data_IF_503735439367
#
_entry.id   IF_503735439367
#
_cell.length_a   1.000
_cell.length_b   1.000
_cell.length_c   1.000
_cell.angle_alpha   90.00
_cell.angle_beta   90.00
_cell.angle_gamma   90.00
#
_symmetry.space_group_name_H-M   'P 1'
#
loop_
_entity.id
_entity.type
_entity.pdbx_description
1 polymer ?
#
# COMPACT_ATOMS: atom_id res chain seq x y z
N UNK A 1 -66.94 -4.92 -3.11
CA UNK A 1 -67.65 -6.00 -3.85
C UNK A 1 -66.86 -7.35 -3.26
N UNK A 2 -67.37 -8.18 -2.27
CA UNK A 2 -66.94 -9.25 -1.76
C UNK A 2 -65.63 -9.87 -1.44
N UNK A 3 -65.17 -10.19 -0.27
CA UNK A 3 -65.38 -10.94 0.44
C UNK A 3 -65.53 -12.46 -0.08
N UNK A 4 -64.40 -13.24 0.59
CA UNK A 4 -64.50 -14.43 1.51
C UNK A 4 -63.06 -14.75 1.97
N UNK A 5 -62.74 -15.28 3.19
CA UNK A 5 -63.13 -15.79 4.23
C UNK A 5 -63.02 -17.58 4.77
N UNK A 6 -62.08 -17.55 5.14
CA UNK A 6 -61.36 -18.80 6.12
C UNK A 6 -62.17 -20.45 5.85
N UNK A 7 -61.44 -21.43 6.41
CA UNK A 7 -61.03 -21.71 7.67
C UNK A 7 -60.08 -22.07 8.04
N UNK A 8 -59.75 -22.27 9.63
CA UNK A 8 -59.11 -22.82 10.35
C UNK A 8 -59.77 -24.86 10.77
N UNK A 9 -58.88 -25.27 10.78
CA UNK A 9 -59.09 -26.60 11.78
C UNK A 9 -57.67 -26.65 12.65
N UNK A 10 -58.07 -27.02 14.13
CA UNK A 10 -57.59 -27.37 14.81
C UNK A 10 -56.94 -28.88 15.21
N UNK A 11 -56.00 -29.35 15.31
CA UNK A 11 -55.72 -30.86 16.39
C UNK A 11 -54.68 -30.59 16.79
N UNK A 12 -54.80 -30.64 18.93
CA UNK A 12 -53.77 -31.46 19.28
C UNK A 12 -53.35 -32.71 19.20
N UNK A 13 -52.02 -33.08 20.06
CA UNK A 13 -51.41 -33.98 20.86
C UNK A 13 -50.75 -33.94 21.60
N UNK A 14 -50.66 -33.74 22.55
CA UNK A 14 -49.54 -33.63 23.97
C UNK A 14 -48.39 -34.80 23.97
N UNK A 15 -47.59 -34.32 24.45
CA UNK A 15 -46.13 -34.82 24.32
C UNK A 15 -45.36 -36.06 24.63
N UNK A 16 -44.29 -36.49 24.63
CA UNK A 16 -43.46 -37.57 25.25
C UNK A 16 -42.50 -37.26 25.67
N UNK A 17 -42.13 -37.11 27.13
CA UNK A 17 -40.53 -37.28 27.12
C UNK A 17 -39.93 -38.20 26.72
N UNK A 18 -38.67 -37.57 26.03
CA UNK A 18 -37.74 -38.62 26.25
C UNK A 18 -36.21 -38.42 26.84
N UNK A 19 -35.95 -38.83 27.97
CA UNK A 19 -34.22 -38.26 28.71
C UNK A 19 -33.21 -39.10 27.45
N UNK A 20 -32.96 -38.04 26.87
CA UNK A 20 -31.31 -39.03 26.47
C UNK A 20 -30.24 -38.10 26.69
N UNK A 21 -29.42 -38.68 27.04
CA UNK A 21 -27.91 -38.36 27.74
C UNK A 21 -27.26 -37.40 26.50
N UNK A 22 -27.37 -36.25 27.08
CA UNK A 22 -26.16 -35.25 26.47
C UNK A 22 -24.53 -35.90 26.29
N UNK A 23 -24.17 -36.57 25.66
CA UNK A 23 -22.47 -36.94 25.48
C UNK A 23 -22.29 -36.02 24.88
N UNK A 24 -21.38 -34.90 25.86
CA UNK A 24 -20.06 -33.98 25.22
C UNK A 24 -19.55 -34.18 24.14
N UNK A 25 -19.58 -34.41 23.14
CA UNK A 25 -18.66 -34.57 21.82
C UNK A 25 -17.82 -33.00 21.74
N UNK A 26 -16.77 -33.07 22.42
CA UNK A 26 -15.63 -31.98 22.17
C UNK A 26 -15.84 -31.88 20.78
N UNK A 27 -16.29 -31.13 19.78
CA UNK A 27 -15.76 -30.95 18.67
C UNK A 27 -14.51 -29.39 18.19
N UNK A 28 -13.55 -30.65 18.69
CA UNK A 28 -12.46 -29.32 18.30
C UNK A 28 -12.47 -29.32 16.70
N UNK A 29 -12.23 -28.06 16.13
CA UNK A 29 -12.54 -27.28 14.91
C UNK A 29 -11.12 -27.98 14.78
N UNK A 30 -10.80 -28.70 14.02
CA UNK A 30 -9.67 -29.02 13.14
C UNK A 30 -9.56 -28.23 12.10
N UNK A 31 -8.70 -26.98 12.08
CA UNK A 31 -8.58 -26.14 11.55
C UNK A 31 -7.87 -26.58 9.78
N UNK A 32 -8.48 -26.53 8.59
CA UNK A 32 -7.83 -27.04 7.49
C UNK A 32 -6.54 -26.76 7.63
N UNK A 33 -6.03 -27.97 7.06
CA UNK A 33 -4.69 -28.41 6.89
C UNK A 33 -3.91 -27.37 5.86
N UNK A 34 -4.86 -26.27 5.07
CA UNK A 34 -4.36 -25.84 3.90
C UNK A 34 -3.85 -24.41 4.45
N UNK A 35 -4.57 -24.06 5.97
CA UNK A 35 -3.68 -23.16 6.65
C UNK A 35 -2.20 -22.83 7.64
N UNK A 36 -1.64 -23.86 6.94
CA UNK A 36 -0.64 -24.06 7.83
C UNK A 36 0.55 -24.10 6.45
N UNK A 37 -0.03 -24.16 5.14
CA UNK A 37 0.95 -23.82 4.19
C UNK A 37 1.37 -22.72 3.72
N UNK A 38 0.23 -21.80 3.97
CA UNK A 38 0.17 -20.46 3.48
C UNK A 38 1.58 -18.95 3.93
N UNK A 39 1.80 -19.57 5.29
CA UNK A 39 2.75 -18.86 5.34
C UNK A 39 4.26 -19.68 5.04
N UNK A 40 5.42 -18.50 5.06
CA UNK A 40 6.15 -19.00 4.40
C UNK A 40 7.18 -20.34 5.45
N UNK A 41 7.89 -20.73 4.99
CA UNK A 41 8.71 -22.29 5.82
C UNK A 41 9.72 -21.77 6.45
N UNK A 42 10.53 -20.59 6.56
CA UNK A 42 12.10 -20.60 6.57
C UNK A 42 12.30 -19.73 8.12
N UNK A 43 11.38 -19.37 8.68
CA UNK A 43 11.39 -18.82 9.48
C UNK A 43 10.16 -18.39 10.22
N UNK A 44 10.36 -17.47 11.78
CA UNK A 44 9.11 -17.01 12.43
C UNK A 44 9.07 -15.91 11.18
N UNK A 45 7.72 -15.26 11.07
CA UNK A 45 7.43 -14.05 10.66
C UNK A 45 7.78 -13.17 12.05
N UNK A 46 8.43 -11.62 11.52
CA UNK A 46 8.90 -10.55 12.75
C UNK A 46 7.24 -10.48 13.18
N UNK A 47 7.26 -10.32 14.50
CA UNK A 47 5.98 -9.81 15.34
C UNK A 47 5.40 -8.29 14.51
N UNK A 48 6.30 -7.70 14.24
CA UNK A 48 6.08 -6.34 13.62
C UNK A 48 5.78 -6.11 12.56
N UNK A 49 6.01 -7.23 11.63
CA UNK A 49 5.77 -7.35 10.15
C UNK A 49 4.67 -6.62 9.83
N UNK A 50 4.96 -5.18 8.66
CA UNK A 50 4.14 -4.39 8.48
C UNK A 50 3.25 -5.12 6.71
N UNK A 51 2.44 -5.31 7.36
CA UNK A 51 1.00 -6.07 6.36
C UNK A 51 0.44 -5.22 6.06
N UNK A 52 0.79 -4.22 4.24
CA UNK A 52 0.03 -2.76 4.16
C UNK A 52 -0.26 -2.91 2.49
N UNK A 53 -1.08 -2.01 2.31
CA UNK A 53 -1.32 -1.91 0.86
C UNK A 53 -1.48 -0.88 0.72
N UNK A 54 -0.91 0.13 -0.47
CA UNK A 54 -0.98 1.49 -0.88
C UNK A 54 -2.19 2.15 -1.45
N UNK A 55 -2.84 3.26 -1.06
CA UNK A 55 -3.64 4.27 -1.36
C UNK A 55 -3.64 5.14 -2.36
N UNK A 56 -2.98 4.87 -2.76
CA UNK A 56 -2.57 5.79 -4.18
C UNK A 56 -3.64 6.43 -4.90
N UNK A 57 -4.51 6.06 -5.08
CA UNK A 57 -6.28 6.59 -5.18
C UNK A 57 -6.54 7.93 -4.47
N UNK A 58 -5.94 8.08 -3.40
CA UNK A 58 -6.11 9.21 -2.84
C UNK A 58 -5.94 10.66 -3.23
N UNK A 59 -5.46 10.35 -4.53
CA UNK A 59 -4.50 11.52 -5.82
C UNK A 59 -5.63 11.81 -7.04
N UNK A 60 -6.79 10.93 -6.68
CA UNK A 60 -7.66 11.20 -7.63
C UNK A 60 -9.30 11.13 -7.22
N UNK A 61 -9.87 12.80 -7.34
CA UNK A 61 -11.30 12.81 -7.36
C UNK A 61 -12.44 11.28 -7.64
N UNK A 62 -12.96 11.13 -6.75
CA UNK A 62 -14.00 9.88 -7.49
C UNK A 62 -13.53 8.69 -7.20
N UNK A 63 -12.13 8.55 -6.63
CA UNK A 63 -11.70 7.63 -5.83
C UNK A 63 -11.31 7.57 -4.70
N UNK A 64 -11.68 8.32 -3.98
CA UNK A 64 -11.01 8.51 -2.87
C UNK A 64 -11.64 7.27 -1.75
N UNK A 65 -10.85 7.03 -1.06
CA UNK A 65 -11.12 5.81 0.18
C UNK A 65 -12.37 6.35 1.04
N UNK A 66 -13.25 5.41 1.40
CA UNK A 66 -14.20 5.66 2.05
C UNK A 66 -13.76 4.68 3.42
N UNK A 67 -14.52 5.45 4.49
CA UNK A 67 -14.63 4.70 5.89
C UNK A 67 -15.02 2.85 5.96
N UNK A 68 -15.85 3.04 5.26
CA UNK A 68 -16.13 1.51 4.55
C UNK A 68 -14.71 0.77 4.44
N UNK A 69 -13.89 1.60 3.36
CA UNK A 69 -13.16 0.52 2.60
C UNK A 69 -12.00 0.49 3.88
N UNK A 70 -11.42 1.20 4.81
CA UNK A 70 -10.86 1.15 5.84
C UNK A 70 -11.14 -0.50 6.58
N UNK A 71 -12.52 -0.22 6.89
CA UNK A 71 -13.10 -0.87 7.75
C UNK A 71 -12.86 -2.67 7.00
N UNK A 72 -13.54 -2.59 5.50
CA UNK A 72 -12.26 -4.01 4.91
C UNK A 72 -11.48 -4.40 5.08
N UNK A 73 -10.44 -3.26 4.46
CA UNK A 73 -9.26 -3.46 4.92
C UNK A 73 -8.88 -4.54 6.43
N UNK A 74 -9.31 -4.00 7.70
CA UNK A 74 -8.91 -4.34 9.18
C UNK A 74 -9.51 -5.31 9.19
N UNK A 75 -10.60 -5.95 8.45
CA UNK A 75 -11.48 -7.15 8.25
C UNK A 75 -10.66 -8.19 7.56
N UNK A 76 -9.93 -7.90 6.37
CA UNK A 76 -9.49 -8.69 5.73
C UNK A 76 -7.60 -9.00 6.41
N UNK A 77 -7.09 -8.41 7.33
CA UNK A 77 -6.45 -8.44 7.98
C UNK A 77 -5.10 -7.37 7.79
N UNK A 78 -5.20 -6.78 6.87
CA UNK A 78 -4.09 -5.58 6.57
C UNK A 78 -4.15 -4.53 7.97
N UNK A 79 -3.06 -4.07 7.74
CA UNK A 79 -2.76 -3.66 9.59
C UNK A 79 -2.08 -1.61 8.61
N UNK A 80 -1.45 -1.85 8.04
CA UNK A 80 -0.81 -0.31 7.22
C UNK A 80 -1.42 0.11 6.29
N UNK A 81 -1.55 1.15 5.76
CA UNK A 81 -2.04 1.94 4.58
C UNK A 81 -0.51 2.77 4.04
N UNK A 82 -0.28 2.92 3.00
CA UNK A 82 0.67 3.76 2.45
C UNK A 82 -0.31 4.88 1.83
N UNK A 83 0.21 5.92 2.15
CA UNK A 83 -0.86 7.32 1.75
C UNK A 83 -0.01 8.85 1.58
N UNK A 84 -0.08 8.73 -0.30
CA UNK A 84 0.63 10.37 -0.08
C UNK A 84 -0.15 11.51 0.01
N UNK A 85 0.90 11.95 1.22
CA UNK A 85 -0.52 13.12 1.35
C UNK A 85 0.02 14.40 0.56
N UNK A 86 -1.09 14.03 -0.30
CA UNK A 86 -1.07 14.94 -1.93
C UNK A 86 -1.03 16.71 -1.73
N UNK A 87 0.58 16.96 -1.52
CA UNK A 87 0.87 18.40 -1.70
C UNK A 87 -0.28 19.51 -2.57
N UNK A 88 -0.52 18.68 -3.80
CA UNK A 88 -1.68 19.78 -4.57
C UNK A 88 -3.10 19.93 -4.21
N UNK A 89 -3.87 18.84 -3.56
CA UNK A 89 -4.81 18.76 -2.49
C UNK A 89 -4.95 19.27 -1.54
N UNK A 90 -3.74 19.32 -0.96
CA UNK A 90 -3.44 19.96 0.82
C UNK A 90 -3.10 21.92 0.29
N UNK A 91 -2.78 22.54 -0.99
CA UNK A 91 -2.60 23.44 -0.85
C UNK A 91 -2.25 23.97 -3.05
N UNK A 92 -3.42 23.75 -2.95
CA UNK A 92 -3.55 23.83 -4.52
C UNK A 92 -3.11 25.37 -5.11
N UNK A 93 -3.41 26.40 -4.53
CA UNK A 93 -3.05 27.62 -4.50
C UNK A 93 -1.38 28.33 -3.70
N UNK A 94 -0.83 28.81 -4.26
CA UNK A 94 0.58 29.16 -3.79
C UNK A 94 0.05 30.11 -2.27
N UNK A 95 0.67 29.88 -1.19
CA UNK A 95 0.40 30.81 -0.28
C UNK A 95 -0.76 30.94 0.43
N UNK A 96 -1.47 29.91 -0.51
CA UNK A 96 -3.25 29.60 0.20
C UNK A 96 -3.28 28.78 2.10
N UNK A 97 -4.53 28.95 2.60
CA UNK A 97 -4.88 28.27 3.50
C UNK A 97 -4.61 26.22 2.83
N UNK A 98 -3.52 25.91 3.66
CA UNK A 98 -4.08 24.35 3.76
C UNK A 98 -5.44 23.66 4.13
N UNK A 99 -5.86 22.78 3.07
CA UNK A 99 -6.95 21.80 3.55
C UNK A 99 -6.82 20.90 3.83
N UNK A 100 -6.78 20.23 4.55
CA UNK A 100 -6.31 18.81 5.51
C UNK A 100 -7.72 18.30 5.56
N UNK A 101 -8.99 18.66 5.23
CA UNK A 101 -10.36 17.83 5.16
C UNK A 101 -10.20 16.41 5.08
N UNK A 102 -10.00 16.23 4.13
CA UNK A 102 -9.77 14.98 3.50
C UNK A 102 -8.91 13.93 3.96
N UNK A 103 -7.97 14.68 4.52
CA UNK A 103 -6.74 13.60 5.31
C UNK A 103 -7.15 13.23 6.50
N UNK A 104 -7.80 14.26 7.29
CA UNK A 104 -8.48 14.63 8.69
C UNK A 104 -9.29 13.38 9.02
N UNK A 105 -10.31 12.96 7.67
CA UNK A 105 -11.36 12.03 7.25
C UNK A 105 -10.72 11.05 7.49
N UNK A 106 -9.56 10.40 6.60
CA UNK A 106 -8.78 9.61 6.28
C UNK A 106 -8.45 8.79 7.75
N UNK A 107 -7.35 10.26 7.93
CA UNK A 107 -6.97 9.43 9.42
C UNK A 107 -7.62 8.97 10.47
N UNK A 108 -8.35 9.89 11.05
CA UNK A 108 -9.66 9.35 12.13
C UNK A 108 -10.67 7.87 11.41
N UNK A 109 -10.48 7.85 10.04
CA UNK A 109 -11.18 6.75 9.49
C UNK A 109 -9.76 5.20 10.12
N UNK A 110 -8.94 5.10 9.41
CA UNK A 110 -7.66 4.38 9.85
C UNK A 110 -7.55 4.41 11.22
N UNK A 111 -7.54 4.98 11.89
CA UNK A 111 -7.38 4.50 13.77
C UNK A 111 -8.90 4.55 14.45
N UNK A 112 -9.82 4.54 14.14
CA UNK A 112 -10.66 3.93 13.95
C UNK A 112 -11.23 2.64 13.95
N UNK A 113 -9.77 1.97 12.67
CA UNK A 113 -10.19 0.89 12.16
C UNK A 113 -8.94 -0.05 12.74
N UNK A 114 -8.02 0.55 13.74
CA UNK A 114 -6.70 0.15 14.21
C UNK A 114 -5.90 -0.02 13.05
N UNK A 115 -5.89 0.46 11.69
CA UNK A 115 -4.60 0.46 10.90
C UNK A 115 -3.47 1.73 10.84
N UNK A 116 -2.57 1.42 10.79
CA UNK A 116 -1.32 2.30 10.73
C UNK A 116 -1.00 3.12 9.35
N UNK A 117 -0.76 3.90 9.52
CA UNK A 117 -0.39 5.27 8.21
C UNK A 117 1.26 5.33 8.40
N UNK A 118 1.56 4.84 6.91
CA UNK A 118 2.67 5.01 6.51
C UNK A 118 2.22 6.61 5.22
N UNK A 119 2.85 7.24 5.99
CA UNK A 119 2.55 8.72 5.38
C UNK A 119 3.72 8.99 4.22
N UNK A 120 3.39 9.23 2.55
CA UNK A 120 4.70 9.61 1.82
C UNK A 120 4.52 11.30 1.78
N UNK A 121 5.40 12.09 2.05
CA UNK A 121 5.57 13.33 1.96
C UNK A 121 6.35 13.80 0.08
N UNK A 122 5.57 14.70 -0.29
CA UNK A 122 6.58 15.43 -1.16
C UNK A 122 6.83 15.02 -2.33
N UNK A 123 5.83 13.70 -3.18
CA UNK A 123 5.18 12.86 -4.49
C UNK A 123 5.56 13.86 -5.46
N UNK A 124 6.44 14.32 -5.67
CA UNK A 124 7.01 15.07 -6.56
C UNK A 124 6.43 15.35 -8.10
N UNK A 125 5.69 13.93 -8.67
CA UNK A 125 4.48 13.94 -9.58
C UNK A 125 3.52 14.97 -10.07
N UNK A 126 3.85 15.22 -11.06
CA UNK A 126 3.23 16.47 -11.55
C UNK A 126 3.57 15.95 -13.42
N UNK A 127 1.76 15.39 -13.64
CA UNK A 127 1.18 15.53 -14.69
C UNK A 127 0.50 16.59 -15.04
N UNK A 128 0.12 17.36 -15.93
CA UNK A 128 -0.73 18.07 -16.44
C UNK A 128 -2.17 17.93 -15.77
N UNK A 129 -2.28 16.07 -15.63
CA UNK A 129 -3.51 15.62 -15.59
C UNK A 129 -3.75 15.46 -13.88
N UNK A 130 -2.62 15.24 -12.95
CA UNK A 130 -2.66 14.46 -11.86
C UNK A 130 -1.54 15.72 -11.26
N UNK A 131 -1.88 16.58 -10.56
CA UNK A 131 -0.90 17.53 -9.47
C UNK A 131 -0.94 16.95 -8.42
N UNK A 132 0.11 16.10 -7.85
CA UNK A 132 0.04 15.31 -6.76
C UNK A 132 1.31 16.27 -6.11
N UNK A 133 2.10 17.18 -7.17
CA UNK A 133 2.43 18.50 -6.35
C UNK A 133 1.70 19.76 -7.02
N UNK A 134 1.30 20.73 -6.47
CA UNK A 134 0.80 22.38 -7.27
C UNK A 134 1.13 22.69 -8.09
N UNK A 135 -0.01 22.74 -9.31
CA UNK A 135 0.68 23.27 -10.14
C UNK A 135 1.41 24.29 -10.06
N UNK A 136 0.93 25.38 -9.42
CA UNK A 136 1.83 26.70 -9.23
C UNK A 136 3.40 26.02 -8.97
N UNK A 137 3.72 24.91 -8.58
CA UNK A 137 5.58 24.50 -8.47
C UNK A 137 5.92 24.82 -9.17
N UNK A 138 5.46 24.28 -10.76
CA UNK A 138 6.05 24.39 -11.81
C UNK A 138 7.30 25.71 -12.40
N UNK A 139 6.43 26.95 -11.76
CA UNK A 139 7.20 28.41 -11.96
C UNK A 139 8.18 28.23 -10.62
N UNK A 140 8.60 27.67 -10.02
CA UNK A 140 9.81 27.66 -8.96
C UNK A 140 10.87 27.22 -9.03
N UNK A 141 12.13 27.93 -9.23
CA UNK A 141 13.38 27.23 -9.21
C UNK A 141 13.68 25.99 -8.37
N UNK A 142 14.58 25.41 -8.22
CA UNK A 142 15.53 24.49 -7.22
C UNK A 142 15.14 25.22 -5.82
N UNK A 143 15.77 26.35 -5.23
CA UNK A 143 15.93 26.77 -3.89
C UNK A 143 14.11 27.28 -3.88
N UNK A 144 13.69 27.60 -4.27
CA UNK A 144 12.01 28.23 -3.86
C UNK A 144 11.13 27.11 -3.99
N UNK A 145 11.34 25.68 -5.04
CA UNK A 145 10.65 24.46 -4.59
C UNK A 145 10.73 23.57 -3.41
N UNK A 146 12.31 23.60 -2.78
CA UNK A 146 12.98 22.95 -1.61
C UNK A 146 12.32 23.76 -0.70
N UNK A 147 11.89 25.40 -0.39
CA UNK A 147 11.82 25.99 0.56
C UNK A 147 10.06 26.14 0.36
N UNK A 148 9.35 25.74 -0.27
CA UNK A 148 7.91 25.64 -0.85
C UNK A 148 7.59 24.15 -0.12
N UNK A 149 8.49 22.95 -0.18
CA UNK A 149 8.18 21.71 0.35
C UNK A 149 8.34 21.77 1.53
N UNK A 150 9.00 22.23 2.08
CA UNK A 150 9.55 22.74 3.61
C UNK A 150 8.47 23.10 4.59
N UNK A 151 7.76 24.26 4.23
CA UNK A 151 6.61 24.77 4.30
C UNK A 151 5.36 23.62 4.65
N UNK A 152 5.24 23.00 3.12
CA UNK A 152 4.12 21.75 3.43
C UNK A 152 4.79 20.59 4.16
N UNK A 153 5.59 20.14 3.89
CA UNK A 153 6.23 19.20 4.95
C UNK A 153 5.63 19.50 6.36
N UNK A 154 6.79 20.84 6.84
CA UNK A 154 6.47 20.95 8.42
C UNK A 154 4.83 20.90 8.82
N UNK A 155 3.86 21.82 8.10
CA UNK A 155 2.62 21.70 8.33
C UNK A 155 1.95 20.39 8.43
N UNK A 156 2.35 19.34 7.25
CA UNK A 156 1.34 17.95 7.10
C UNK A 156 1.96 17.49 8.30
N UNK A 157 3.37 17.21 8.73
CA UNK A 157 3.96 16.35 9.91
C UNK A 157 3.21 17.13 11.13
N UNK A 158 3.38 18.63 11.79
CA UNK A 158 2.95 18.68 12.54
C UNK A 158 1.83 18.56 12.75
N UNK A 159 0.56 18.77 11.98
CA UNK A 159 -0.92 18.23 12.55
C UNK A 159 -0.87 16.68 12.27
N UNK A 160 0.29 15.53 11.71
CA UNK A 160 -0.39 14.10 11.97
C UNK A 160 1.00 13.61 12.77
N UNK A 161 1.60 14.17 13.24
CA UNK A 161 2.61 13.36 14.20
C UNK A 161 2.47 12.18 14.87
N UNK A 162 1.20 12.45 15.76
CA UNK A 162 0.81 11.79 16.98
C UNK A 162 -0.54 10.14 16.00
N UNK A 163 -0.21 9.94 14.91
CA UNK A 163 -1.64 9.35 14.14
C UNK A 163 -1.08 8.72 12.90
N UNK A 164 0.36 9.12 12.14
CA UNK A 164 1.68 8.82 11.29
C UNK A 164 2.64 7.97 12.00
N UNK A 165 2.55 6.63 11.74
CA UNK A 165 3.42 6.15 12.22
C UNK A 165 5.32 6.03 11.91
N UNK A 166 4.94 6.23 10.15
CA UNK A 166 6.12 6.36 9.55
C UNK A 166 5.73 6.90 8.12
N UNK A 167 7.19 8.10 8.09
CA UNK A 167 7.38 9.19 6.84
C UNK A 167 8.09 8.30 5.73
N UNK A 168 7.28 8.46 4.48
CA UNK A 168 8.22 7.93 3.38
C UNK A 168 8.73 9.69 2.57
N UNK A 169 10.20 9.27 2.55
CA UNK A 169 10.90 10.77 1.90
C UNK A 169 10.36 10.51 -0.01
N UNK A 170 9.41 11.23 -0.74
CA UNK A 170 9.29 11.59 -2.02
C UNK A 170 9.06 10.00 -2.54
N UNK A 171 9.04 10.02 -3.59
CA UNK A 171 8.88 8.85 -4.69
C UNK A 171 9.46 8.64 -5.52
N UNK A 172 10.71 7.52 -5.46
CA UNK A 172 11.57 7.14 -6.54
C UNK A 172 12.46 8.26 -6.59
N UNK A 173 12.65 9.88 -6.35
CA UNK A 173 13.47 10.62 -6.32
C UNK A 173 14.94 10.36 -7.05
N UNK A 174 15.57 9.68 -7.07
CA UNK A 174 16.64 9.14 -8.36
C UNK A 174 16.63 8.94 -9.51
N UNK A 175 15.00 8.22 -10.13
CA UNK A 175 14.89 8.35 -11.20
C UNK A 175 14.40 9.83 -11.67
N UNK A 176 14.55 10.48 -11.24
CA UNK A 176 13.83 11.84 -11.52
C UNK A 176 14.01 11.88 -13.70
N UNK A 177 15.18 11.84 -13.87
CA UNK A 177 15.52 11.74 -15.22
C UNK A 177 14.33 11.32 -16.19
N UNK A 178 14.28 9.85 -15.60
CA UNK A 178 12.92 9.01 -16.82
C UNK A 178 11.60 9.68 -16.04
N UNK A 179 11.12 9.98 -15.32
CA UNK A 179 9.74 11.05 -14.75
C UNK A 179 9.95 12.31 -15.37
N UNK A 180 11.02 12.52 -16.04
CA UNK A 180 10.98 13.82 -16.71
C UNK A 180 10.57 13.36 -18.38
N UNK A 181 11.43 12.27 -18.62
CA UNK A 181 11.03 12.01 -20.49
C UNK A 181 10.01 11.33 -20.55
N UNK A 182 8.74 10.64 -19.15
CA UNK A 182 8.02 10.46 -19.29
C UNK A 182 6.69 10.91 -18.67
N UNK A 183 7.24 12.57 -18.40
CA UNK A 183 6.45 13.50 -17.71
C UNK A 183 5.45 13.34 -17.12
N UNK A 184 5.87 12.60 -16.00
CA UNK A 184 5.65 12.42 -14.88
C UNK A 184 6.02 13.82 -13.82
N UNK A 185 7.42 14.19 -14.06
CA UNK A 185 8.13 15.37 -13.54
C UNK A 185 8.06 16.08 -14.39
N UNK A 186 7.95 17.69 -13.91
CA UNK A 186 7.91 18.76 -14.82
C UNK A 186 9.46 19.36 -14.91
N UNK A 187 9.97 18.81 -13.91
CA UNK A 187 11.36 19.46 -13.96
C UNK A 187 12.84 18.70 -13.48
N UNK A 188 13.61 18.39 -14.28
CA UNK A 188 14.74 18.03 -13.80
C UNK A 188 15.55 19.17 -12.42
N UNK A 189 15.57 18.39 -11.44
CA UNK A 189 16.78 19.44 -10.53
C UNK A 189 17.89 18.86 -10.65
N UNK A 190 19.40 19.55 -10.64
CA UNK A 190 20.60 18.79 -9.85
C UNK A 190 20.74 18.08 -8.99
N UNK A 191 21.25 17.06 -8.69
CA UNK A 191 21.75 16.21 -7.34
C UNK A 191 21.65 16.63 -6.27
N UNK A 192 22.49 18.12 -6.19
CA UNK A 192 22.18 18.78 -5.18
C UNK A 192 20.73 18.96 -4.51
N UNK A 193 20.25 19.74 -5.59
CA UNK A 193 18.60 19.81 -5.12
C UNK A 193 17.91 18.62 -4.79
N UNK A 194 18.38 17.49 -5.08
CA UNK A 194 17.13 16.28 -5.00
C UNK A 194 17.99 16.11 -3.72
N UNK A 195 19.42 15.90 -3.32
CA UNK A 195 19.77 15.80 -1.84
C UNK A 195 19.17 17.00 -0.67
N UNK A 196 19.08 18.46 -0.89
CA UNK A 196 18.40 18.96 -0.54
C UNK A 196 16.41 19.00 0.38
N UNK A 197 16.40 18.00 -0.81
CA UNK A 197 14.62 17.72 -0.48
C UNK A 197 14.67 16.96 0.28
N UNK A 198 15.38 15.60 0.14
CA UNK A 198 15.29 14.89 1.40
C UNK A 198 15.64 14.92 2.40
N UNK A 199 17.05 16.14 2.49
CA UNK A 199 17.54 16.78 3.50
C UNK A 199 16.08 17.36 4.53
N UNK A 200 15.60 18.18 3.84
CA UNK A 200 14.25 19.26 3.92
C UNK A 200 12.91 18.10 4.55
N UNK A 201 12.88 17.18 3.94
CA UNK A 201 11.40 16.59 4.16
C UNK A 201 11.98 15.68 5.49
N UNK A 202 13.58 15.04 5.73
CA UNK A 202 13.53 14.43 7.17
C UNK A 202 13.78 15.17 8.12
N UNK A 203 14.05 16.74 7.83
CA UNK A 203 14.09 17.89 8.90
C UNK A 203 12.73 18.02 9.16
N UNK A 204 11.93 17.85 8.58
CA UNK A 204 10.08 18.41 9.01
C UNK A 204 9.72 17.31 10.35
N UNK A 205 10.29 15.97 9.64
CA UNK A 205 10.18 15.06 10.33
C UNK A 205 10.53 15.08 11.86
N UNK A 206 11.99 15.44 11.76
CA UNK A 206 12.78 15.40 13.37
C UNK A 206 12.35 16.37 13.90
N UNK A 207 11.67 17.44 13.52
CA UNK A 207 11.45 18.19 14.21
C UNK A 207 9.74 18.62 14.62
N UNK A 208 9.38 17.75 14.47
CA UNK A 208 7.80 17.61 14.40
C UNK A 208 7.39 16.48 15.14
N UNK A 209 8.08 15.25 14.52
CA UNK A 209 7.66 13.64 14.39
C UNK A 209 8.73 13.04 14.98
N UNK A 210 9.89 13.39 15.88
CA UNK A 210 11.22 12.54 15.90
C UNK A 210 11.38 11.26 16.43
N UNK A 211 10.00 10.69 16.46
CA UNK A 211 10.00 9.38 17.00
C UNK A 211 9.54 7.89 16.35
N UNK A 212 8.63 9.19 14.47
CA UNK A 212 8.23 8.46 13.64
C UNK A 212 9.54 7.48 12.87
N UNK A 213 9.11 6.83 12.53
CA UNK A 213 10.22 6.06 11.23
C UNK A 213 10.70 7.46 9.98
N UNK A 214 11.24 6.92 9.87
CA UNK A 214 11.50 7.93 8.53
C UNK A 214 12.51 6.49 7.26
N UNK A 215 11.48 6.60 6.33
CA UNK A 215 11.44 5.83 5.25
C UNK A 215 12.06 6.82 3.88
N UNK A 216 13.20 6.02 3.18
CA UNK A 216 14.13 6.65 2.49
C UNK A 216 13.29 5.48 0.97
N UNK A 217 12.77 6.03 -0.02
CA UNK A 217 12.14 5.19 -0.97
C UNK A 217 12.87 5.39 -2.40
N UNK A 218 13.18 4.07 -2.96
CA UNK A 218 13.78 3.95 -3.83
C UNK A 218 13.07 2.70 -5.16
N UNK A 219 13.79 2.61 -6.45
CA UNK A 219 13.18 1.71 -6.76
C UNK A 219 14.39 0.78 -7.76
N UNK A 220 14.28 -0.25 -7.20
CA UNK A 220 16.12 -1.08 -7.38
C UNK A 220 16.16 -1.63 -9.20
N UNK A 221 14.92 -1.56 -9.48
CA UNK A 221 15.02 -1.89 -10.97
C UNK A 221 15.58 -0.32 -12.23
N UNK A 222 16.10 0.15 -11.37
CA UNK A 222 16.47 1.04 -12.62
C UNK A 222 18.38 1.76 -11.79
N UNK A 223 19.10 1.67 -12.85
CA UNK A 223 20.80 1.59 -12.58
C UNK A 223 20.98 3.06 -11.89
N UNK A 224 21.87 2.43 -10.38
CA UNK A 224 22.81 3.46 -9.86
C UNK A 224 22.02 3.52 -8.70
N UNK A 225 20.73 2.93 -8.63
CA UNK A 225 20.29 3.00 -6.94
C UNK A 225 20.79 2.87 -5.75
N UNK A 226 21.95 1.90 -5.86
CA UNK A 226 22.74 1.77 -4.39
C UNK A 226 23.66 3.07 -4.23
N UNK A 227 24.26 3.38 -5.34
CA UNK A 227 25.17 4.89 -5.20
C UNK A 227 24.20 6.01 -4.59
N UNK A 228 22.97 6.08 -5.12
CA UNK A 228 22.02 7.05 -4.50
C UNK A 228 21.86 6.38 -2.73
N UNK A 229 21.22 5.60 -2.87
CA UNK A 229 21.30 5.01 -1.09
C UNK A 229 22.39 5.52 -0.69
N UNK A 230 23.77 4.98 -0.56
CA UNK A 230 24.95 5.21 -0.13
C UNK A 230 25.18 6.40 0.42
N UNK A 231 25.11 7.51 -1.26
CA UNK A 231 25.25 8.89 -1.05
C UNK A 231 24.21 9.82 0.24
N UNK A 232 22.90 8.92 0.25
CA UNK A 232 22.30 9.77 1.30
C UNK A 232 22.06 9.51 3.02
N UNK A 233 23.15 8.42 3.01
CA UNK A 233 23.13 7.80 4.01
C UNK A 233 23.87 9.01 5.07
N UNK A 234 24.42 9.76 4.52
CA UNK A 234 25.61 10.75 5.21
C UNK A 234 24.72 12.75 5.01
N UNK A 235 23.30 12.34 4.61
CA UNK A 235 23.01 13.51 4.54
C UNK A 235 21.92 14.07 5.52
N UNK A 236 21.30 13.02 5.99
CA UNK A 236 20.22 13.46 6.45
C UNK A 236 19.71 11.93 7.36
N UNK A 237 18.65 12.20 8.30
CA UNK A 237 18.06 10.97 8.77
C UNK A 237 17.05 10.27 8.37
N UNK A 238 17.21 9.07 7.81
CA UNK A 238 16.11 7.77 7.35
C UNK A 238 16.79 6.12 8.36
N UNK A 239 15.83 5.84 9.01
CA UNK A 239 15.47 4.45 9.47
C UNK A 239 15.46 3.27 8.76
N UNK A 240 14.79 3.50 7.34
CA UNK A 240 14.44 2.22 6.63
C UNK A 240 14.89 2.83 5.34
N UNK A 241 14.47 1.42 4.31
CA UNK A 241 14.94 1.63 3.08
C UNK A 241 13.43 1.62 2.79
N UNK A 242 12.78 1.82 1.75
CA UNK A 242 11.31 1.13 0.31
C UNK A 242 12.04 1.09 -0.72
N UNK A 243 12.14 -0.19 -0.91
CA UNK A 243 11.63 -0.78 -2.20
C UNK A 243 10.43 -1.07 -3.17
N UNK A 244 10.51 -0.39 -4.15
CA UNK A 244 9.97 -0.25 -5.16
C UNK A 244 10.23 -1.27 -6.21
N UNK A 245 9.41 -2.96 -6.00
CA UNK A 245 9.98 -3.94 -6.49
C UNK A 245 9.30 -4.00 -7.08
N UNK A 246 9.08 -4.02 -8.78
CA UNK A 246 8.10 -4.92 -10.06
C UNK A 246 8.85 -5.82 -10.61
N UNK A 247 9.10 -6.96 -9.84
CA UNK A 247 10.09 -8.12 -10.71
C UNK A 247 9.54 -8.23 -11.88
N UNK A 248 7.85 -8.29 -11.95
CA UNK A 248 7.03 -8.74 -12.93
C UNK A 248 5.92 -7.62 -13.55
N UNK A 249 6.70 -6.17 -13.36
CA UNK A 249 6.00 -5.10 -14.00
C UNK A 249 5.37 -5.12 -15.29
N UNK A 250 5.56 -6.34 -16.41
CA UNK A 250 4.77 -6.37 -17.78
C UNK A 250 3.47 -6.92 -17.47
N UNK A 251 2.85 -6.53 -18.30
CA UNK A 251 1.03 -7.58 -18.08
C UNK A 251 1.55 -9.09 -18.79
N UNK A 252 0.98 -10.38 -17.76
CA UNK A 252 1.34 -11.42 -18.38
C UNK A 252 3.00 -12.14 -18.29
N UNK A 253 3.79 -11.34 -17.44
CA UNK A 253 4.68 -12.14 -16.99
C UNK A 253 4.66 -12.87 -15.64
N UNK A 254 5.60 -13.83 -15.71
CA UNK A 254 5.09 -14.75 -15.23
C UNK A 254 5.27 -14.72 -13.88
N UNK A 255 4.03 -14.56 -12.68
CA UNK A 255 3.92 -14.59 -11.10
C UNK A 255 5.16 -14.94 -10.21
N UNK A 256 6.24 -15.72 -10.25
CA UNK A 256 6.99 -16.14 -9.83
C UNK A 256 8.47 -16.50 -10.43
N UNK A 257 9.47 -16.59 -9.68
CA UNK A 257 10.71 -16.94 -10.70
C UNK A 257 11.99 -15.59 -10.22
N UNK A 258 11.15 -14.68 -9.36
CA UNK A 258 11.74 -13.82 -9.20
C UNK A 258 12.30 -13.68 -7.34
N UNK A 259 12.18 -14.88 -6.67
CA UNK A 259 12.70 -14.61 -5.69
C UNK A 259 14.11 -14.72 -5.09
N UNK A 260 14.98 -15.08 -5.75
CA UNK A 260 16.03 -14.63 -5.71
C UNK A 260 16.76 -13.11 -6.03
N UNK A 261 15.90 -12.57 -7.04
CA UNK A 261 16.07 -11.30 -7.68
C UNK A 261 15.70 -10.17 -6.24
N UNK A 262 14.37 -10.54 -5.60
CA UNK A 262 13.87 -9.85 -4.65
C UNK A 262 14.72 -9.72 -3.01
N UNK A 263 15.02 -11.16 -2.67
CA UNK A 263 16.40 -11.49 -1.65
C UNK A 263 17.63 -10.92 -1.67
N UNK A 264 18.42 -10.72 -3.27
CA UNK A 264 18.98 -9.69 -3.42
C UNK A 264 18.98 -8.77 -3.27
N UNK A 265 17.92 -8.04 -3.76
CA UNK A 265 17.88 -5.98 -3.61
C UNK A 265 17.80 -6.35 -2.37
N UNK A 266 17.07 -7.05 -1.52
CA UNK A 266 16.78 -6.31 0.22
C UNK A 266 18.46 -6.51 0.49
N UNK A 267 19.46 -7.41 0.35
CA UNK A 267 20.51 -7.88 0.79
C UNK A 267 21.38 -6.15 0.40
N UNK A 268 21.40 -6.38 -0.77
CA UNK A 268 21.93 -4.94 -1.60
C UNK A 268 21.52 -3.91 -0.79
N UNK A 269 20.58 -3.38 -0.43
CA UNK A 269 19.62 -2.28 -0.09
C UNK A 269 20.31 -2.10 1.51
N UNK A 270 20.26 -3.17 2.59
CA UNK A 270 20.25 -3.20 3.73
C UNK A 270 22.24 -2.87 3.42
N UNK A 271 23.04 -3.63 3.01
CA UNK A 271 24.36 -3.25 2.67
C UNK A 271 24.76 -1.86 2.28
N UNK A 272 23.85 -1.46 1.38
CA UNK A 272 24.31 0.31 0.94
C UNK A 272 23.63 1.04 2.07
N UNK A 273 22.75 0.69 2.67
CA UNK A 273 22.36 1.86 4.04
C UNK A 273 22.97 1.67 5.36
N UNK A 274 23.94 0.70 5.14
CA UNK A 274 24.93 0.33 6.74
C UNK A 274 24.00 -0.31 7.65
N UNK A 275 23.10 -1.63 7.19
CA UNK A 275 22.67 -2.07 8.03
C UNK A 275 20.79 -1.93 8.08
N UNK A 276 20.27 -1.08 7.76
CA UNK A 276 19.03 -0.01 8.51
C UNK A 276 18.02 -1.39 7.36
N UNK A 277 16.97 -1.63 8.49
CA UNK A 277 15.71 -2.24 7.96
C UNK A 277 14.95 -1.83 6.35
N UNK A 278 14.90 -2.69 5.88
CA UNK A 278 14.04 -2.83 4.52
C UNK A 278 12.81 -3.32 4.32
N UNK A 279 11.91 -2.50 3.96
CA UNK A 279 10.64 -2.55 3.08
C UNK A 279 10.47 -3.16 1.99
N UNK A 280 9.48 -4.10 1.30
CA UNK A 280 8.87 -3.88 -0.11
C UNK A 280 8.35 -2.94 0.31
N UNK A 281 8.15 -1.82 0.40
CA UNK A 281 7.30 -0.53 0.57
C UNK A 281 6.17 -0.34 -1.03
N UNK A 282 6.52 -0.65 -1.81
CA UNK A 282 5.59 -0.87 -3.21
C UNK A 282 5.90 -1.75 -4.30
N UNK A 283 5.19 -2.53 -4.34
CA UNK A 283 5.06 -3.93 -5.51
C UNK A 283 3.09 -4.01 -5.96
N UNK A 284 3.80 -5.11 -7.29
CA UNK A 284 2.54 -5.49 -7.43
C UNK A 284 2.00 -5.97 -8.91
N UNK A 285 0.83 -6.83 -9.42
CA UNK A 285 0.81 -7.25 -10.48
C UNK A 285 -0.60 -6.66 -11.20
N UNK A 286 -0.33 -6.40 -12.60
CA UNK A 286 -1.13 -5.65 -13.15
C UNK A 286 -2.48 -7.34 -13.54
N UNK A 287 -3.39 -6.77 -13.52
CA UNK A 287 -4.81 -7.92 -14.25
C UNK A 287 -5.65 -7.42 -15.01
N UNK A 288 -4.80 -6.92 -16.10
CA UNK A 288 -5.73 -5.99 -17.12
C UNK A 288 -7.11 -6.38 -17.66
N UNK A 289 -8.26 -6.11 -18.04
CA UNK A 289 -9.50 -5.60 -18.04
C UNK A 289 -9.46 -6.78 -19.49
N UNK A 290 -10.79 -7.93 -19.19
CA UNK A 290 -10.93 -8.79 -19.96
C UNK A 290 -11.46 -8.21 -21.56
N UNK A 291 -10.56 -7.63 -21.95
CA UNK A 291 -11.04 -7.66 -23.77
C UNK A 291 -11.10 -9.05 -24.19
N UNK A 292 -12.08 -8.93 -24.59
CA UNK A 292 -12.66 -10.30 -25.21
C UNK A 292 -12.13 -10.66 -26.47
N UNK A 293 -10.35 -11.37 -26.25
CA UNK A 293 -9.70 -12.17 -26.78
C UNK A 293 -10.27 -13.26 -27.35
N UNK A 294 -11.15 -13.73 -26.60
CA UNK A 294 -11.61 -15.51 -26.31
C UNK A 294 -12.78 -15.20 -24.73
N UNK A 295 -13.32 -15.59 -24.47
CA UNK A 295 -14.79 -14.97 -23.42
C UNK A 295 -14.40 -15.32 -22.42
N UNK A 296 -13.81 -16.50 -21.73
CA UNK A 296 -13.88 -17.09 -20.67
C UNK A 296 -12.25 -17.29 -19.48
N UNK A 297 -11.63 -17.24 -20.43
CA UNK A 297 -10.08 -17.96 -19.87
C UNK A 297 -9.18 -16.81 -19.42
N UNK A 298 -8.73 -15.97 -19.98
CA UNK A 298 -7.58 -14.73 -19.72
C UNK A 298 -7.43 -13.70 -18.67
N UNK A 299 -8.87 -13.54 -18.89
CA UNK A 299 -9.12 -12.63 -17.25
C UNK A 299 -9.12 -13.50 -15.92
N UNK A 300 -9.77 -14.80 -16.27
CA UNK A 300 -9.37 -15.75 -14.92
C UNK A 300 -8.16 -15.77 -14.35
N UNK A 301 -7.17 -16.37 -15.54
CA UNK A 301 -5.99 -16.46 -15.47
C UNK A 301 -5.14 -15.69 -14.85
N UNK A 302 -5.16 -14.21 -15.01
CA UNK A 302 -4.51 -13.15 -14.74
C UNK A 302 -4.90 -12.67 -13.35
N UNK A 303 -5.81 -12.81 -13.47
CA UNK A 303 -6.11 -13.04 -11.45
C UNK A 303 -5.81 -13.85 -10.92
N UNK A 304 -5.47 -15.28 -10.94
CA UNK A 304 -4.78 -16.12 -10.17
C UNK A 304 -3.33 -15.83 -10.42
N UNK A 305 -2.78 -15.43 -11.59
CA UNK A 305 -1.08 -14.72 -11.34
C UNK A 305 -1.25 -13.54 -10.53
N UNK A 306 -2.13 -12.65 -10.20
CA UNK A 306 -2.30 -11.66 -9.47
C UNK A 306 -2.24 -12.53 -7.70
N UNK A 307 -3.24 -13.32 -7.71
CA UNK A 307 -2.71 -14.11 -6.35
C UNK A 307 -1.56 -14.67 -5.93
N UNK A 308 -1.19 -15.47 -7.03
CA UNK A 308 -0.03 -16.30 -7.32
C UNK A 308 1.53 -15.52 -7.05
N UNK A 309 1.14 -14.13 -7.89
CA UNK A 309 2.65 -13.20 -7.13
C UNK A 309 2.23 -12.55 -5.64
N UNK A 310 1.00 -12.50 -5.51
CA UNK A 310 1.08 -11.98 -3.42
C UNK A 310 1.48 -12.79 -2.81
N UNK A 311 1.23 -14.42 -3.12
CA UNK A 311 2.37 -15.31 -2.25
C UNK A 311 3.06 -15.51 -2.27
N UNK A 312 4.19 -14.89 -3.46
CA UNK A 312 5.50 -15.14 -3.89
C UNK A 312 6.36 -14.19 -3.81
N UNK A 313 5.59 -12.97 -3.17
CA UNK A 313 6.35 -11.93 -3.31
C UNK A 313 6.28 -11.69 -1.65
N UNK A 314 4.97 -12.61 -1.07
CA UNK A 314 4.85 -12.19 0.95
C UNK A 314 6.43 -13.04 0.99
N UNK A 315 5.93 -14.39 0.56
CA UNK A 315 7.28 -15.52 0.92
C UNK A 315 8.64 -14.38 0.38
N UNK A 316 8.97 -14.07 -0.42
CA UNK A 316 10.40 -13.52 -0.84
C UNK A 316 10.87 -12.42 -0.17
N UNK A 317 10.06 -11.78 0.25
CA UNK A 317 9.77 -10.76 1.16
C UNK A 317 10.66 -11.04 2.44
N UNK A 318 9.63 -12.14 3.20
CA UNK A 318 9.88 -12.60 4.30
C UNK A 318 11.27 -13.03 4.34
N UNK A 319 11.72 -14.41 3.52
CA UNK A 319 12.55 -15.08 3.44
C UNK A 319 13.84 -14.09 2.94
N UNK A 320 13.92 -12.69 2.30
CA UNK A 320 14.79 -12.23 2.15
C UNK A 320 15.14 -11.45 3.16
N UNK A 321 14.50 -11.03 4.90
CA UNK A 321 14.28 -10.74 5.88
C UNK A 321 14.05 -9.02 5.57
N UNK A 322 13.18 -8.87 4.63
CA UNK A 322 12.00 -7.39 4.43
C UNK A 322 11.58 -7.33 6.17
N UNK A 323 10.84 -5.96 6.27
CA UNK A 323 10.60 -6.09 7.77
C UNK A 323 8.93 -5.71 7.22
N UNK A 324 8.15 -5.96 6.04
CA UNK A 324 6.85 -5.44 5.28
C UNK A 324 7.16 -5.64 3.80
N UNK A 325 5.82 -5.61 3.53
CA UNK A 325 5.27 -5.50 2.27
C UNK A 325 3.85 -4.75 1.91
N UNK A 326 3.80 -3.70 0.93
CA UNK A 326 3.07 -3.02 0.42
C UNK A 326 2.28 -3.33 -0.78
N UNK A 327 1.53 -3.94 -1.05
CA UNK A 327 1.07 -3.73 -2.49
C UNK A 327 0.05 -2.50 -3.35
N UNK A 328 0.84 -2.08 -3.96
CA UNK A 328 0.24 -1.39 -5.31
C UNK A 328 -1.24 -2.25 -5.97
N UNK A 329 -1.93 -1.78 -5.77
CA UNK A 329 -2.93 -1.04 -5.03
C UNK A 329 -4.17 -1.71 -4.05
N UNK A 330 -4.99 -1.07 -3.71
CA UNK A 330 -6.26 -1.42 -2.95
C UNK A 330 -7.44 -1.69 -3.79
N UNK A 331 -7.52 -0.45 -4.72
CA UNK A 331 -8.81 -0.31 -5.53
C UNK A 331 -7.74 -0.39 -6.86
N UNK A 332 -8.61 -0.97 -8.09
CA UNK A 332 -8.84 -0.68 -9.64
C UNK A 332 -8.77 0.59 -9.76
N UNK A 333 -8.19 1.41 -10.80
CA UNK A 333 -8.53 3.01 -11.01
C UNK A 333 -8.39 3.08 -12.35
N UNK A 334 -9.72 2.91 -13.29
CA UNK A 334 -10.37 3.25 -14.48
C UNK A 334 -9.20 4.66 -14.83
N UNK A 335 -9.70 5.62 -14.12
CA UNK A 335 -8.82 6.67 -14.76
C UNK A 335 -7.59 6.88 -14.63
N UNK A 336 -6.54 6.06 -14.51
CA UNK A 336 -5.49 5.94 -14.71
C UNK A 336 -4.83 6.27 -15.59
N UNK A 337 -3.76 7.35 -15.91
CA UNK A 337 -3.31 7.69 -17.07
C UNK A 337 -2.49 7.29 -17.96
N UNK A 338 -2.10 5.94 -17.21
CA UNK A 338 -1.87 4.71 -17.81
C UNK A 338 -2.40 3.58 -18.02
N UNK A 339 -2.89 2.79 -18.82
CA UNK A 339 -3.77 2.03 -18.98
C UNK A 339 -3.78 0.76 -18.60
N UNK A 340 -2.00 0.38 -18.27
CA UNK A 340 -1.73 -0.60 -17.22
C UNK A 340 -1.44 -0.46 -16.40
N UNK A 341 -1.61 0.73 -15.44
CA UNK A 341 -1.66 1.19 -14.14
C UNK A 341 -3.38 1.37 -13.36
N UNK A 342 -4.14 1.07 -14.35
CA UNK A 342 -5.58 0.67 -14.11
C UNK A 342 -5.80 0.28 -13.40
N UNK A 343 -5.23 -1.39 -13.05
CA UNK A 343 -5.74 -2.70 -13.26
C UNK A 343 -4.64 -3.57 -11.92
N UNK A 344 -4.13 -2.71 -11.38
CA UNK A 344 -3.11 -3.26 -10.02
C UNK A 344 -4.62 -3.44 -9.03
N UNK A 345 -5.34 -3.19 -8.66
CA UNK A 345 -6.09 -3.24 -7.51
C UNK A 345 -6.11 -4.64 -7.12
N UNK A 346 -6.43 -4.93 -5.62
CA UNK A 346 -6.50 -5.95 -5.14
C UNK A 346 -8.74 -6.16 -5.07
N UNK A 347 -9.21 -4.84 -5.31
CA UNK A 347 -10.40 -4.92 -5.33
C UNK A 347 -10.77 -4.33 -6.85
N UNK A 348 -11.66 -4.26 -7.49
CA UNK A 348 -12.57 -4.28 -8.32
C UNK A 348 -12.81 -2.22 -8.18
N UNK A 349 -13.35 -1.34 -9.11
CA UNK A 349 -13.70 0.21 -8.91
C UNK A 349 -15.05 0.03 -8.34
N UNK A 350 -15.68 -1.19 -8.37
CA UNK A 350 -17.41 -1.17 -7.48
C UNK A 350 -16.97 -1.99 -5.86
N UNK A 351 -15.70 -2.56 -5.49
CA UNK A 351 -15.21 -2.91 -4.19
C UNK A 351 -15.40 -4.29 -5.00
N UNK A 352 -15.66 -4.83 -5.50
CA UNK A 352 -15.95 -6.20 -5.68
C UNK A 352 -14.22 -6.82 -5.48
N UNK A 353 -14.17 -8.19 -4.43
CA UNK A 353 -12.98 -8.40 -4.27
C UNK A 353 -11.73 -9.58 -5.31
N UNK A 354 -10.87 -8.82 -5.56
CA UNK A 354 -10.44 -10.38 -6.57
C UNK A 354 -9.78 -11.19 -5.75
N UNK A 355 -9.46 -12.63 -6.35
CA UNK A 355 -8.47 -13.92 -5.72
C UNK A 355 -7.82 -13.16 -4.82
N UNK A 356 -6.64 -12.77 -5.23
CA UNK A 356 -6.01 -11.60 -4.71
C UNK A 356 -5.84 -10.98 -3.01
N UNK A 357 -7.30 -10.29 -3.27
CA UNK A 357 -7.56 -9.75 -2.30
C UNK A 357 -7.89 -10.76 -1.01
N UNK A 358 -8.73 -12.18 -1.17
CA UNK A 358 -8.96 -12.92 -0.14
C UNK A 358 -7.43 -13.73 0.14
N UNK A 359 -7.15 -14.11 -1.15
CA UNK A 359 -5.40 -14.81 -0.16
C UNK A 359 -4.60 -14.06 0.45
N UNK A 360 -4.63 -12.71 0.11
CA UNK A 360 -3.52 -12.03 1.35
C UNK A 360 -3.90 -12.00 2.62
N UNK A 361 -5.53 -12.31 2.16
CA UNK A 361 -6.30 -11.66 3.83
C UNK A 361 -5.86 -13.61 4.36
N UNK A 362 -6.19 -14.15 3.81
CA UNK A 362 -5.48 -15.61 4.58
C UNK A 362 -3.73 -16.12 4.98
N UNK A 363 -3.29 -15.43 3.94
CA UNK A 363 -2.01 -15.56 4.24
C UNK A 363 -1.43 -14.75 6.03
N UNK A 364 -2.23 -13.18 5.60
CA UNK A 364 -1.88 -12.76 6.90
C UNK A 364 -2.19 -13.35 8.34
N UNK A 365 -3.63 -13.86 8.18
CA UNK A 365 -3.78 -14.73 9.20
C UNK A 365 -3.28 -15.84 9.59
N UNK A 366 -2.59 -16.89 8.26
CA UNK A 366 -2.08 -17.74 8.89
C UNK A 366 -0.79 -17.64 9.43
N UNK A 367 0.02 -16.49 8.94
CA UNK A 367 1.25 -15.88 9.80
C UNK A 367 1.35 -15.14 10.85
N UNK A 368 0.54 -14.64 11.35
CA UNK A 368 -0.04 -13.84 12.58
C UNK A 368 -0.07 -15.22 13.41
N UNK A 369 -0.96 -16.01 12.86
CA UNK A 369 -0.97 -17.50 13.99
C UNK A 369 0.24 -18.02 14.51
N UNK A 370 1.41 -17.93 13.73
CA UNK A 370 2.88 -18.93 14.12
C UNK A 370 3.30 -17.78 14.61
N UNK A 371 3.39 -16.36 14.82
CA UNK A 371 4.07 -15.60 15.64
C UNK A 371 3.92 -15.57 17.49
N UNK A 372 4.77 -15.79 17.97
CA UNK A 372 4.61 -16.57 19.13
C UNK A 372 4.79 -15.57 20.62
#
# INVERSE_FOLDING_TARGET
>A
MTQNMLPQELFSARPRLWLGLLGLLGLTLAMPARAATLCPATGPVPADFQWGLVAYHVNFPGYDLQADDLARMAQNGIQWIRVDFAWGRIEPEQGGNFDFSYFDALVAAAKDNGIRIAGTLGNGYNTRVRPVAPLWTHRLNGPQYVAALGRYADAVVARYANDVDSWGLENELHIATLHILLQWRHRLYPPQINQEILRTLSQAVDLRDPNAQIVLTLSPSFPGWQRFLSQSTQGFRFDAVGLYSYPSFNAGAAPTGFEAQIANQIAEARAASGGKEVLIFETGYQTPPDKPRTPEDEGSLLRDHQATYIETMVRSAIDGGATGVYFYQYLDNPDELLPREEVFGLVEPDRTPKPAWTLYGEIIGACSAQTP
#
